data_IF_986540885108
#
_entry.id   IF_986540885108
#
_cell.length_a   1.000
_cell.length_b   1.000
_cell.length_c   1.000
_cell.angle_alpha   90.00
_cell.angle_beta   90.00
_cell.angle_gamma   90.00
#
_symmetry.space_group_name_H-M   'P 1'
#
loop_
_entity.id
_entity.type
_entity.pdbx_description
1 polymer ?
#
# COMPACT_ATOMS: atom_id res chain seq x y z
N UNK A 1 24.46 -26.27 7.43
CA UNK A 1 22.98 -25.99 7.11
C UNK A 1 23.20 -24.40 7.27
N UNK A 2 23.08 -23.56 6.80
CA UNK A 2 22.79 -22.27 7.03
C UNK A 2 21.56 -21.50 7.07
N UNK A 3 21.08 -21.46 8.30
CA UNK A 3 19.85 -20.56 8.60
C UNK A 3 19.94 -19.56 8.73
N UNK A 4 19.63 -18.37 8.16
CA UNK A 4 19.30 -17.15 7.84
C UNK A 4 18.46 -16.43 8.57
N UNK A 5 17.51 -15.93 9.00
CA UNK A 5 16.50 -15.41 10.36
C UNK A 5 16.44 -14.39 9.12
N UNK A 6 15.57 -15.03 8.48
CA UNK A 6 14.17 -14.08 6.98
C UNK A 6 13.02 -13.99 7.97
N UNK A 7 12.68 -12.60 7.53
CA UNK A 7 11.35 -11.81 8.03
C UNK A 7 10.40 -12.86 6.53
N UNK A 8 9.34 -13.33 6.87
CA UNK A 8 8.60 -13.46 5.76
C UNK A 8 7.89 -12.36 5.37
N UNK A 9 8.39 -12.62 3.90
CA UNK A 9 8.12 -11.63 2.97
C UNK A 9 6.77 -12.51 2.30
N UNK A 10 5.47 -12.04 1.66
CA UNK A 10 5.11 -12.57 0.84
C UNK A 10 5.68 -12.59 -0.60
N UNK A 11 6.41 -13.43 -1.15
CA UNK A 11 6.99 -13.27 -2.22
C UNK A 11 6.32 -14.30 -2.99
N UNK A 12 4.75 -12.98 -3.44
CA UNK A 12 4.05 -13.44 -4.28
C UNK A 12 4.15 -13.65 -5.92
N UNK A 13 5.03 -12.87 -6.15
CA UNK A 13 5.08 -12.88 -7.69
C UNK A 13 5.07 -14.11 -8.56
N UNK A 14 5.24 -15.47 -7.91
CA UNK A 14 4.92 -16.66 -8.28
C UNK A 14 4.02 -17.54 -8.86
N UNK A 15 3.14 -17.00 -8.04
CA UNK A 15 1.58 -17.75 -7.26
C UNK A 15 -0.05 -16.31 -7.84
N UNK A 16 1.11 -15.32 -8.80
CA UNK A 16 -0.37 -14.14 -8.84
C UNK A 16 -1.30 -14.62 -10.17
N UNK A 17 -2.25 -13.75 -9.80
CA UNK A 17 -3.08 -14.04 -11.43
C UNK A 17 -2.17 -12.84 -12.54
N UNK A 18 -2.21 -13.06 -13.56
CA UNK A 18 -2.03 -12.09 -14.52
C UNK A 18 -2.69 -10.78 -14.67
N UNK A 19 -3.95 -10.46 -14.15
CA UNK A 19 -4.41 -9.24 -13.64
C UNK A 19 -3.34 -8.52 -12.95
N UNK A 20 -2.61 -9.36 -11.94
CA UNK A 20 -2.06 -8.66 -10.85
C UNK A 20 -0.70 -8.28 -11.42
N UNK A 21 -0.28 -8.77 -12.22
CA UNK A 21 1.22 -9.04 -12.34
C UNK A 21 0.94 -7.85 -13.99
N UNK A 22 -0.32 -7.75 -15.11
CA UNK A 22 -0.08 -6.70 -15.81
C UNK A 22 -0.32 -5.07 -14.73
N UNK A 23 -1.15 -4.97 -13.79
CA UNK A 23 -0.92 -4.01 -13.14
C UNK A 23 0.51 -3.74 -12.60
N UNK A 24 1.13 -4.58 -11.99
CA UNK A 24 2.13 -4.47 -11.64
C UNK A 24 3.41 -3.91 -12.94
N UNK A 25 3.32 -4.37 -13.53
CA UNK A 25 3.78 -4.00 -15.08
C UNK A 25 3.81 -2.20 -15.54
N UNK A 26 2.13 -2.36 -15.66
CA UNK A 26 1.63 -1.02 -16.29
C UNK A 26 2.48 0.16 -14.77
N UNK A 27 2.36 -0.33 -13.64
CA UNK A 27 2.76 0.61 -12.35
C UNK A 27 4.08 0.44 -12.69
N UNK A 28 4.94 0.12 -13.03
CA UNK A 28 6.81 0.13 -13.02
C UNK A 28 7.07 0.74 -14.21
N UNK A 29 6.28 0.60 -15.65
CA UNK A 29 6.16 1.38 -16.75
C UNK A 29 5.99 3.19 -16.83
N UNK A 30 5.03 2.98 -15.32
CA UNK A 30 4.50 5.07 -15.30
C UNK A 30 5.17 5.10 -14.18
N UNK A 31 5.94 4.64 -13.54
CA UNK A 31 6.90 5.11 -12.14
C UNK A 31 8.14 5.48 -12.62
N UNK A 32 8.54 4.59 -14.16
CA UNK A 32 9.94 4.92 -14.32
C UNK A 32 10.00 5.81 -15.46
N UNK A 33 8.58 6.08 -16.61
CA UNK A 33 8.13 7.01 -17.10
C UNK A 33 8.10 8.78 -16.08
N UNK A 34 7.71 8.31 -15.50
CA UNK A 34 7.44 9.92 -14.33
C UNK A 34 8.68 9.86 -13.64
N UNK A 35 9.79 9.29 -13.36
CA UNK A 35 11.39 9.70 -13.45
C UNK A 35 11.98 10.27 -13.86
N UNK A 36 11.63 10.02 -15.07
CA UNK A 36 12.43 10.34 -15.98
C UNK A 36 12.00 11.86 -16.73
N UNK A 37 10.47 11.96 -17.19
CA UNK A 37 10.17 12.89 -17.08
C UNK A 37 10.55 14.25 -15.83
N UNK A 38 11.24 13.58 -15.26
CA UNK A 38 11.80 14.26 -13.47
C UNK A 38 10.91 15.14 -12.89
N UNK A 39 9.46 14.35 -13.26
CA UNK A 39 8.05 14.13 -11.97
C UNK A 39 8.49 14.26 -10.58
N UNK A 40 8.31 15.42 -9.33
CA UNK A 40 8.47 14.85 -8.53
C UNK A 40 7.26 14.07 -7.75
N UNK A 41 7.99 12.86 -7.09
CA UNK A 41 7.11 11.63 -6.66
C UNK A 41 7.14 11.76 -5.08
N UNK A 42 5.33 12.06 -4.61
CA UNK A 42 5.02 12.00 -3.59
C UNK A 42 4.53 10.19 -2.45
N UNK A 43 4.96 9.78 -2.19
CA UNK A 43 4.19 8.65 -1.43
C UNK A 43 3.26 8.80 -0.18
N UNK A 44 2.20 8.41 -0.04
CA UNK A 44 1.44 8.23 0.99
C UNK A 44 0.95 7.36 1.41
N UNK A 45 0.42 6.84 2.22
CA UNK A 45 -0.08 5.73 3.02
C UNK A 45 -0.45 5.92 4.60
N UNK A 46 -1.02 5.28 5.06
CA UNK A 46 -1.74 4.82 6.67
C UNK A 46 -1.06 4.00 7.68
N UNK A 47 -0.38 3.93 8.68
CA UNK A 47 -0.14 3.41 9.53
C UNK A 47 -0.75 3.42 11.19
N UNK A 48 -0.53 2.59 11.90
CA UNK A 48 -1.00 2.54 13.36
C UNK A 48 -0.10 2.39 14.31
N UNK A 49 -0.01 2.85 15.27
CA UNK A 49 1.06 2.84 16.41
C UNK A 49 0.20 2.56 17.68
N UNK A 50 0.41 1.01 18.27
CA UNK A 50 -0.24 1.02 19.39
C UNK A 50 0.59 1.68 21.43
N UNK A 51 -0.66 1.93 22.07
CA UNK A 51 0.06 2.42 23.29
C UNK A 51 1.16 1.47 23.98
N UNK A 52 0.64 -0.16 23.97
CA UNK A 52 1.89 -1.10 24.39
C UNK A 52 2.65 -1.54 23.26
N UNK A 53 3.07 -0.63 22.09
CA UNK A 53 4.33 -0.62 21.84
C UNK A 53 5.81 -0.84 21.95
N UNK A 54 6.61 -1.65 22.46
CA UNK A 54 8.04 -1.14 23.09
C UNK A 54 8.45 -2.92 22.34
N UNK A 55 9.97 -2.69 22.81
CA UNK A 55 10.71 -3.52 21.78
C UNK A 55 10.81 -5.00 23.26
N UNK A 56 11.00 -6.16 22.13
CA UNK A 56 10.52 -7.43 22.85
C UNK A 56 11.72 -7.97 23.64
N UNK A 57 12.71 -7.16 23.39
CA UNK A 57 14.09 -7.67 24.79
C UNK A 57 14.21 -5.98 25.03
N UNK A 58 14.37 -6.94 26.79
CA UNK A 58 14.06 -5.84 27.84
C UNK A 58 15.55 -6.36 29.10
N UNK A 59 16.24 -5.22 29.35
CA UNK A 59 17.29 -5.62 30.56
C UNK A 59 16.15 -5.91 31.74
N UNK A 60 16.57 -7.19 32.47
CA UNK A 60 15.82 -7.33 33.24
C UNK A 60 17.10 -7.72 34.76
N UNK A 61 16.75 -6.68 35.42
CA UNK A 61 17.13 -6.85 36.56
C UNK A 61 16.93 -8.10 37.91
N UNK A 62 17.79 -9.54 37.37
CA UNK A 62 17.62 -10.75 38.48
C UNK A 62 17.78 -10.59 39.92
N UNK A 63 18.64 -9.35 40.48
CA UNK A 63 18.88 -8.55 41.42
C UNK A 63 17.98 -8.23 42.32
N UNK A 64 16.77 -7.78 42.01
CA UNK A 64 15.40 -7.84 42.46
C UNK A 64 14.68 -7.95 42.38
N UNK A 65 14.37 -8.81 43.29
CA UNK A 65 12.92 -9.98 43.58
C UNK A 65 11.87 -9.67 43.87
N UNK A 66 11.50 -8.51 43.88
CA UNK A 66 9.86 -8.17 44.50
C UNK A 66 10.28 -6.18 44.44
N UNK A 67 9.11 -5.70 43.89
CA UNK A 67 8.84 -4.44 43.85
C UNK A 67 8.70 -3.98 45.62
N UNK A 68 8.71 -4.59 47.27
CA UNK A 68 9.28 -4.24 48.33
C UNK A 68 10.71 -4.07 48.36
N UNK A 69 11.82 -5.15 47.74
CA UNK A 69 12.56 -5.16 47.94
C UNK A 69 13.65 -3.85 47.08
N UNK A 70 13.07 -3.56 45.94
CA UNK A 70 13.54 -2.52 45.22
C UNK A 70 13.30 -0.91 45.98
N UNK A 71 12.32 -1.00 46.66
CA UNK A 71 11.64 0.61 47.50
C UNK A 71 12.42 0.60 48.34
N UNK A 72 13.03 -1.04 49.48
CA UNK A 72 14.09 -0.44 50.31
C UNK A 72 15.55 -0.16 50.04
N UNK A 73 15.78 -0.60 48.52
CA UNK A 73 16.84 -0.35 48.36
C UNK A 73 17.17 1.09 47.47
N UNK A 74 16.17 1.83 47.32
CA UNK A 74 15.97 2.80 46.40
C UNK A 74 16.24 2.81 45.40
N UNK A 75 16.05 1.55 44.50
CA UNK A 75 15.83 0.89 43.03
C UNK A 75 14.48 0.88 42.47
N UNK A 76 14.68 1.14 41.40
CA UNK A 76 13.28 0.87 40.55
C UNK A 76 12.90 -0.88 40.07
N UNK A 77 11.55 -1.08 40.01
CA UNK A 77 11.63 -2.47 39.08
C UNK A 77 11.55 -1.94 37.22
N UNK A 78 12.32 -1.47 36.94
CA UNK A 78 11.94 -1.48 35.29
C UNK A 78 10.54 -1.06 34.87
N UNK A 79 10.03 -0.54 33.85
CA UNK A 79 8.83 -0.18 33.34
C UNK A 79 8.40 -2.18 33.45
N UNK A 80 7.42 -2.45 34.13
CA UNK A 80 6.28 -3.24 33.43
C UNK A 80 6.14 -3.54 32.18
N UNK A 81 5.97 -4.50 31.92
CA UNK A 81 5.57 -5.65 30.08
C UNK A 81 3.86 -4.43 30.14
N UNK A 82 3.62 -4.27 28.89
CA UNK A 82 2.34 -4.20 28.90
C UNK A 82 1.21 -5.07 28.57
N UNK A 83 0.55 -5.24 29.64
CA UNK A 83 -0.62 -6.39 29.75
C UNK A 83 -1.29 -6.78 28.44
N UNK A 84 -1.25 -5.87 27.45
CA UNK A 84 -1.45 -5.93 26.13
C UNK A 84 -1.41 -4.82 24.85
N UNK A 85 -2.00 -4.88 23.78
CA UNK A 85 -1.43 -3.35 22.61
C UNK A 85 -2.11 -2.62 22.88
N UNK A 86 -3.17 -2.20 24.16
CA UNK A 86 -3.54 -1.15 24.28
C UNK A 86 -4.41 -0.01 23.45
N UNK A 87 -4.95 1.34 23.42
CA UNK A 87 -5.21 2.19 22.45
C UNK A 87 -4.43 2.28 21.43
N UNK A 88 -5.03 2.28 20.39
CA UNK A 88 -4.31 2.80 18.95
C UNK A 88 -4.25 4.34 18.06
N UNK A 89 -3.49 4.62 17.86
CA UNK A 89 -2.90 5.94 17.03
C UNK A 89 -3.49 5.43 15.47
N UNK A 90 -4.09 6.12 14.88
CA UNK A 90 -4.24 6.22 13.65
C UNK A 90 -3.59 7.32 13.02
N UNK A 91 -2.36 7.18 11.52
CA UNK A 91 -1.27 7.87 11.23
C UNK A 91 -2.22 8.21 9.37
N UNK A 92 -2.15 9.44 9.00
CA UNK A 92 -1.11 9.22 7.58
C UNK A 92 -0.80 10.41 7.34
N UNK A 93 -0.11 10.00 6.40
CA UNK A 93 1.20 10.99 5.78
C UNK A 93 1.55 10.84 4.83
N UNK A 94 2.56 12.02 3.80
CA UNK A 94 2.82 12.37 2.63
C UNK A 94 4.32 12.64 2.38
N UNK A 95 5.34 11.78 1.92
CA UNK A 95 6.59 12.04 2.05
C UNK A 95 7.47 12.22 0.23
N UNK A 96 8.48 12.92 0.60
CA UNK A 96 9.00 11.95 -0.60
C UNK A 96 10.98 12.14 -0.69
N UNK A 97 11.23 12.64 -1.64
CA UNK A 97 13.01 12.29 -1.36
C UNK A 97 13.45 13.83 -0.95
N UNK A 98 12.45 15.03 -0.38
CA UNK A 98 12.92 16.11 0.21
C UNK A 98 12.52 15.51 2.19
N UNK A 99 11.84 14.25 2.30
CA UNK A 99 11.41 14.78 3.60
C UNK A 99 10.29 14.52 3.25
N UNK A 100 9.65 13.93 4.96
CA UNK A 100 7.94 13.96 5.14
C UNK A 100 7.62 15.60 5.12
N UNK A 101 6.06 15.82 3.86
CA UNK A 101 5.85 17.16 3.93
C UNK A 101 4.82 17.50 5.22
N UNK A 102 5.59 19.46 5.06
CA UNK A 102 5.00 19.91 6.43
C UNK A 102 3.38 19.86 6.82
N UNK A 103 3.00 19.51 7.16
CA UNK A 103 1.46 19.67 7.60
C UNK A 103 0.68 18.59 7.29
N UNK A 104 1.55 17.81 6.36
CA UNK A 104 1.05 16.64 6.07
C UNK A 104 0.52 15.65 6.75
N UNK A 105 1.12 15.53 8.08
CA UNK A 105 0.04 14.76 9.32
C UNK A 105 -0.76 14.73 9.76
N UNK A 106 -1.32 13.82 9.50
CA UNK A 106 -2.91 13.08 10.22
C UNK A 106 -2.81 12.32 11.23
N UNK A 107 -3.26 12.54 12.49
CA UNK A 107 -3.00 11.78 13.54
C UNK A 107 -4.09 11.31 14.48
N UNK A 108 -4.97 10.66 15.04
CA UNK A 108 -6.19 10.70 15.59
C UNK A 108 -5.91 9.50 16.52
N UNK A 109 -6.74 9.09 17.72
CA UNK A 109 -6.98 7.92 18.29
C UNK A 109 -8.19 7.15 17.94
N UNK A 110 -7.82 5.77 18.02
CA UNK A 110 -8.79 5.37 17.39
C UNK A 110 -10.12 5.13 18.62
N UNK A 111 -11.37 5.06 18.29
CA UNK A 111 -12.28 5.16 19.22
C UNK A 111 -12.52 3.28 19.33
N UNK A 112 -13.09 3.13 20.85
CA UNK A 112 -13.66 1.75 20.71
C UNK A 112 -15.02 1.30 20.82
N UNK A 113 -15.23 1.56 18.91
CA UNK A 113 -16.41 0.60 18.90
C UNK A 113 -16.01 -0.59 18.24
N UNK A 114 -17.35 -1.37 18.75
CA UNK A 114 -16.86 -2.98 18.64
C UNK A 114 -16.98 -3.48 17.19
N UNK A 115 -16.98 -2.79 16.07
CA UNK A 115 -17.80 -2.76 14.68
C UNK A 115 -16.95 -2.11 13.82
N UNK A 116 -15.89 -2.66 12.88
CA UNK A 116 -15.29 -2.59 11.85
C UNK A 116 -14.17 -1.47 11.89
N UNK A 117 -12.82 -1.55 11.56
CA UNK A 117 -11.96 -0.53 11.25
C UNK A 117 -12.39 0.42 10.38
N UNK A 118 -13.25 0.27 9.35
CA UNK A 118 -13.37 0.83 8.24
C UNK A 118 -14.39 2.21 8.46
N UNK A 119 -14.78 2.59 9.79
CA UNK A 119 -15.49 3.85 10.02
C UNK A 119 -14.50 5.42 10.70
N UNK A 120 -13.47 5.06 10.98
CA UNK A 120 -12.68 6.02 11.25
C UNK A 120 -12.25 6.69 10.26
N UNK A 121 -10.85 5.99 9.22
CA UNK A 121 -10.90 6.32 7.93
C UNK A 121 -11.44 6.31 6.72
N UNK A 122 -12.71 7.46 6.72
CA UNK A 122 -13.61 7.18 5.53
C UNK A 122 -13.15 8.45 4.25
N UNK A 123 -13.61 8.07 3.48
CA UNK A 123 -13.37 8.86 2.18
C UNK A 123 -13.71 10.28 2.37
N UNK A 124 -14.60 10.68 2.89
CA UNK A 124 -14.61 12.08 3.47
C UNK A 124 -13.73 12.75 4.42
N UNK A 125 -12.94 11.91 5.33
CA UNK A 125 -12.16 12.62 6.21
C UNK A 125 -10.72 12.28 4.99
N UNK A 126 -10.40 11.27 4.31
CA UNK A 126 -9.30 11.12 3.44
C UNK A 126 -8.92 12.61 1.94
N UNK A 127 -10.09 12.96 1.63
CA UNK A 127 -11.21 14.12 0.71
C UNK A 127 -10.56 14.86 1.16
N UNK A 128 -10.75 15.68 2.89
CA UNK A 128 -10.44 16.57 2.99
C UNK A 128 -9.10 17.15 3.34
N UNK A 129 -8.11 15.79 3.55
CA UNK A 129 -7.08 15.56 4.02
C UNK A 129 -6.58 15.72 2.20
N UNK A 130 -6.95 15.35 1.56
CA UNK A 130 -6.21 15.73 0.42
C UNK A 130 -6.05 17.18 -0.71
N UNK A 131 -7.42 16.95 0.13
CA UNK A 131 -7.49 18.86 -0.33
C UNK A 131 -6.76 19.71 0.49
N UNK A 132 -6.47 19.87 1.68
CA UNK A 132 -5.58 20.35 2.91
C UNK A 132 -3.71 20.32 2.18
N UNK A 133 -3.53 19.20 2.04
CA UNK A 133 -2.39 18.85 1.34
C UNK A 133 -1.91 19.40 0.21
N UNK A 134 -2.93 18.95 -0.67
CA UNK A 134 -2.03 19.06 -2.21
C UNK A 134 -1.35 20.41 -2.30
N UNK A 135 -1.93 21.89 -2.18
CA UNK A 135 -1.50 23.09 -2.18
C UNK A 135 -0.05 23.19 -1.68
N UNK A 136 0.76 22.03 -1.01
CA UNK A 136 1.73 21.92 -0.04
C UNK A 136 2.82 21.28 -1.18
N UNK A 137 2.10 20.63 -2.32
CA UNK A 137 2.98 19.37 -2.96
C UNK A 137 3.53 20.16 -4.00
N UNK A 138 4.46 20.07 -4.86
CA UNK A 138 4.89 20.58 -6.22
C UNK A 138 3.97 20.62 -6.90
N UNK A 139 4.33 21.32 -8.03
CA UNK A 139 3.30 21.21 -9.38
C UNK A 139 3.99 20.22 -10.57
N UNK A 140 2.85 19.75 -10.80
CA UNK A 140 2.95 18.22 -11.86
C UNK A 140 3.81 17.12 -11.11
N UNK A 141 3.31 16.83 -9.87
CA UNK A 141 3.97 15.84 -9.19
C UNK A 141 2.75 14.55 -9.29
N UNK A 142 3.44 13.58 -8.75
CA UNK A 142 2.71 12.32 -9.01
C UNK A 142 2.43 12.16 -7.91
N UNK A 143 1.52 11.56 -7.23
CA UNK A 143 0.75 11.03 -5.94
C UNK A 143 0.90 9.76 -5.89
N UNK A 144 1.50 8.78 -4.82
CA UNK A 144 1.73 7.16 -4.84
C UNK A 144 0.84 6.94 -3.95
N UNK A 145 -0.40 6.20 -3.97
CA UNK A 145 -1.28 5.52 -2.55
C UNK A 145 -1.46 4.55 -3.41
N UNK A 146 -1.92 3.53 -2.14
CA UNK A 146 -2.62 1.89 -2.42
C UNK A 146 -4.37 2.01 -3.15
N UNK A 147 -5.16 1.00 -3.27
CA UNK A 147 -6.23 1.08 -3.50
C UNK A 147 -7.40 0.68 -2.23
N UNK A 148 -7.05 1.19 -1.16
CA UNK A 148 -8.15 1.33 -0.18
C UNK A 148 -9.47 1.79 -0.58
N UNK A 149 -10.99 1.16 0.24
CA UNK A 149 -11.61 1.60 -0.54
C UNK A 149 -12.02 2.96 -0.34
N UNK A 150 -11.45 3.99 0.71
CA UNK A 150 -11.67 5.29 0.55
C UNK A 150 -10.85 5.99 0.14
N UNK A 151 -9.99 5.65 -0.64
CA UNK A 151 -9.68 6.42 -1.88
C UNK A 151 -9.71 6.36 -3.32
N UNK A 152 -11.01 5.66 -3.53
CA UNK A 152 -11.60 4.73 -4.12
C UNK A 152 -12.71 5.35 -4.38
N UNK A 153 -13.33 6.20 -3.50
CA UNK A 153 -14.68 6.94 -3.60
C UNK A 153 -15.13 7.35 -4.80
N UNK A 154 -15.92 7.02 -5.51
CA UNK A 154 -16.79 7.49 -6.83
C UNK A 154 -17.21 8.88 -7.24
N UNK A 155 -17.10 9.88 -8.01
CA UNK A 155 -17.96 11.08 -7.98
C UNK A 155 -19.29 10.43 -7.86
N UNK A 156 -19.71 9.66 -8.74
CA UNK A 156 -21.38 9.40 -8.95
C UNK A 156 -21.38 7.71 -8.75
N UNK A 157 -22.44 7.15 -8.61
CA UNK A 157 -22.87 5.81 -8.44
C UNK A 157 -23.60 5.74 -10.32
N UNK A 158 -22.49 4.83 -10.82
CA UNK A 158 -22.59 4.13 -11.59
C UNK A 158 -23.97 3.17 -11.88
N UNK A 159 -24.96 3.14 -12.79
CA UNK A 159 -26.20 2.07 -12.34
C UNK A 159 -25.49 0.50 -12.83
N UNK A 160 -26.48 -0.03 -12.23
CA UNK A 160 -26.10 -1.72 -12.36
C UNK A 160 -26.95 -2.73 -12.13
N UNK A 161 -27.16 -3.85 -12.74
CA UNK A 161 -28.01 -5.01 -12.46
C UNK A 161 -29.08 -5.01 -11.75
N UNK A 162 -28.95 -3.96 -10.25
CA UNK A 162 -29.26 -4.02 -9.52
C UNK A 162 -29.96 -2.48 -9.19
N UNK A 163 -29.87 -1.88 -10.29
CA UNK A 163 -30.89 -0.35 -10.39
C UNK A 163 -31.75 -0.45 -10.55
N UNK A 164 -32.83 -0.10 -10.18
CA UNK A 164 -33.75 0.57 -10.93
C UNK A 164 -34.19 0.71 -11.70
N UNK A 165 -34.91 0.31 -13.27
CA UNK A 165 -35.43 0.35 -14.14
C UNK A 165 -35.18 1.55 -15.03
N UNK A 166 -35.86 2.94 -13.94
CA UNK A 166 -36.55 4.06 -14.17
C UNK A 166 -35.22 5.61 -13.61
N UNK A 167 -33.85 4.66 -12.56
CA UNK A 167 -33.36 5.29 -12.18
C UNK A 167 -32.15 5.22 -13.38
N UNK A 168 -31.86 4.23 -14.24
CA UNK A 168 -31.11 3.34 -15.24
C UNK A 168 -31.49 4.69 -16.33
N UNK A 169 -32.46 4.70 -16.56
CA UNK A 169 -33.27 5.60 -17.51
C UNK A 169 -32.66 7.30 -17.37
N UNK A 170 -33.11 7.80 -15.94
CA UNK A 170 -33.17 9.16 -15.36
C UNK A 170 -31.46 9.54 -15.43
N UNK A 171 -30.78 8.05 -15.12
CA UNK A 171 -29.42 8.92 -14.89
C UNK A 171 -28.42 8.71 -16.65
N UNK A 172 -29.15 7.95 -17.65
CA UNK A 172 -28.79 8.04 -19.22
C UNK A 172 -29.09 9.84 -19.26
N UNK A 173 -29.87 10.03 -18.97
CA UNK A 173 -30.83 11.23 -19.73
C UNK A 173 -30.08 12.48 -19.40
N UNK A 174 -29.84 12.04 -18.14
CA UNK A 174 -28.56 13.21 -17.17
C UNK A 174 -27.11 13.41 -17.74
N UNK A 175 -26.80 12.34 -18.26
CA UNK A 175 -25.34 12.35 -19.68
C UNK A 175 -25.74 12.31 -20.73
N UNK A 176 -27.08 13.01 -21.26
CA UNK A 176 -27.46 12.96 -22.65
C UNK A 176 -27.31 12.02 -23.60
N UNK A 177 -27.87 10.98 -23.35
CA UNK A 177 -28.29 9.87 -23.96
C UNK A 177 -30.21 9.72 -24.45
N UNK A 178 -30.27 9.85 -25.59
CA UNK A 178 -31.76 9.58 -25.17
C UNK A 178 -32.25 8.33 -25.50
N UNK A 179 -33.27 7.86 -25.24
CA UNK A 179 -34.03 6.85 -25.08
C UNK A 179 -35.42 6.83 -25.58
N UNK A 180 -35.57 6.80 -26.92
CA UNK A 180 -36.41 6.92 -27.91
C UNK A 180 -37.47 5.61 -27.79
N UNK A 181 -37.33 4.60 -27.43
CA UNK A 181 -38.12 3.88 -27.45
C UNK A 181 -38.14 2.84 -26.25
N UNK A 182 -39.05 1.71 -25.83
CA UNK A 182 -39.20 1.45 -24.65
C UNK A 182 -38.02 -0.09 -24.41
N UNK A 183 -36.83 0.03 -24.09
CA UNK A 183 -35.53 -0.85 -24.03
C UNK A 183 -35.56 -1.87 -22.44
N UNK A 184 -35.17 -2.99 -22.71
CA UNK A 184 -35.08 -3.40 -21.24
C UNK A 184 -33.80 -3.42 -21.02
N UNK A 185 -34.07 -3.90 -19.29
CA UNK A 185 -32.52 -3.60 -18.54
C UNK A 185 -31.24 -3.69 -18.90
N UNK A 186 -31.28 -4.89 -19.82
CA UNK A 186 -30.03 -5.06 -20.49
C UNK A 186 -29.01 -4.29 -21.80
N UNK A 187 -30.37 -4.21 -22.51
CA UNK A 187 -30.03 -3.06 -23.50
C UNK A 187 -29.67 -1.38 -22.81
N UNK A 188 -29.88 -1.17 -21.72
CA UNK A 188 -29.68 0.13 -20.85
C UNK A 188 -28.51 -0.41 -20.65
N UNK A 189 -28.00 -1.12 -19.61
CA UNK A 189 -27.06 -1.27 -19.12
C UNK A 189 -25.40 -1.45 -20.68
N UNK A 190 -26.47 -1.92 -21.56
CA UNK A 190 -25.14 -1.98 -22.70
C UNK A 190 -24.70 -0.42 -22.90
N UNK A 191 -25.72 0.49 -22.88
CA UNK A 191 -25.55 2.15 -22.88
C UNK A 191 -24.84 2.23 -21.97
N UNK A 192 -24.91 1.84 -20.66
CA UNK A 192 -24.25 2.25 -19.27
C UNK A 192 -23.03 1.85 -19.47
N UNK A 193 -22.78 0.43 -20.06
CA UNK A 193 -21.31 -0.08 -20.09
C UNK A 193 -20.16 0.65 -21.03
N UNK A 194 -20.94 1.24 -21.91
CA UNK A 194 -20.47 2.39 -23.50
C UNK A 194 -19.71 3.44 -22.71
N UNK A 195 -20.80 4.10 -22.06
CA UNK A 195 -20.13 5.66 -21.15
C UNK A 195 -19.66 5.43 -20.33
N UNK A 196 -19.79 4.35 -19.51
CA UNK A 196 -19.29 4.23 -18.14
C UNK A 196 -17.81 4.41 -17.69
N UNK A 197 -17.15 4.13 -19.25
CA UNK A 197 -15.05 4.52 -18.87
C UNK A 197 -15.19 5.89 -18.54
N UNK A 198 -16.45 7.21 -19.39
CA UNK A 198 -16.16 8.39 -19.31
C UNK A 198 -16.78 9.01 -17.75
N UNK A 199 -17.40 8.56 -17.68
CA UNK A 199 -18.29 8.66 -15.80
C UNK A 199 -17.48 8.18 -14.66
N UNK A 200 -16.83 6.67 -14.55
CA UNK A 200 -16.34 5.85 -13.55
C UNK A 200 -15.01 6.53 -13.16
N UNK A 201 -15.52 7.72 -12.39
CA UNK A 201 -14.36 8.65 -12.07
C UNK A 201 -13.99 8.72 -10.33
N UNK A 202 -13.04 8.67 -10.33
CA UNK A 202 -12.80 8.86 -8.34
C UNK A 202 -12.43 10.25 -8.24
N UNK A 203 -13.40 10.80 -7.22
CA UNK A 203 -13.51 12.02 -6.52
C UNK A 203 -12.26 12.61 -5.95
N UNK A 204 -11.09 11.80 -5.76
CA UNK A 204 -9.26 12.07 -5.30
C UNK A 204 -8.93 12.39 -6.96
N UNK A 205 -9.32 11.23 -7.89
CA UNK A 205 -8.61 11.31 -8.95
C UNK A 205 -8.61 13.59 -9.42
N UNK A 206 -9.93 13.18 -9.46
CA UNK A 206 -10.91 14.71 -10.25
C UNK A 206 -9.97 15.81 -9.45
N UNK A 207 -10.47 15.78 -8.34
CA UNK A 207 -9.00 16.51 -7.00
C UNK A 207 -8.07 16.62 -7.41
N UNK A 208 -7.10 16.18 -7.96
CA UNK A 208 -5.92 16.18 -7.99
C UNK A 208 -5.51 16.78 -9.30
N UNK A 209 -6.38 15.97 -10.27
CA UNK A 209 -6.27 16.67 -11.76
C UNK A 209 -6.46 18.37 -12.13
N UNK A 210 -7.68 19.23 -11.09
CA UNK A 210 -7.90 20.10 -11.63
C UNK A 210 -6.60 21.38 -10.86
N UNK A 211 -5.65 20.37 -10.39
CA UNK A 211 -4.70 20.93 -9.58
C UNK A 211 -3.46 20.58 -10.10
N UNK A 212 -3.26 19.38 -11.90
CA UNK A 212 -2.23 19.31 -12.57
C UNK A 212 -1.10 18.39 -11.73
N UNK A 213 -1.85 17.35 -11.06
CA UNK A 213 -1.66 16.56 -10.33
C UNK A 213 -1.50 15.23 -11.24
N UNK A 214 -0.93 14.04 -10.65
CA UNK A 214 -1.47 12.70 -11.03
C UNK A 214 -1.59 11.74 -9.87
N UNK A 215 -2.57 11.03 -9.73
CA UNK A 215 -2.52 9.70 -9.08
C UNK A 215 -1.78 8.73 -9.86
N UNK A 216 -0.83 7.94 -8.85
CA UNK A 216 -0.59 6.55 -9.68
C UNK A 216 -0.78 5.33 -8.63
N UNK A 217 -1.52 4.55 -8.70
CA UNK A 217 -2.04 3.38 -7.66
C UNK A 217 -1.10 2.13 -7.87
N UNK A 218 -0.70 1.62 -6.43
CA UNK A 218 -0.06 0.98 -6.37
C UNK A 218 -0.92 -0.75 -6.79
N UNK A 219 0.11 -1.66 -7.26
CA UNK A 219 -0.35 -2.81 -7.67
C UNK A 219 -1.07 -3.62 -6.03
N UNK A 220 -2.38 -3.82 -5.82
CA UNK A 220 -2.63 -4.98 -5.02
C UNK A 220 -1.72 -6.06 -4.28
N UNK A 221 -1.53 -6.00 -3.21
CA UNK A 221 -0.59 -6.85 -2.68
C UNK A 221 1.01 -6.40 -2.68
N UNK A 222 1.39 -5.14 -3.08
CA UNK A 222 2.41 -5.03 -3.17
C UNK A 222 3.14 -3.68 -2.20
N UNK A 223 2.98 -3.73 -1.20
CA UNK A 223 3.32 -2.69 -0.16
C UNK A 223 4.78 -2.21 -0.21
N UNK A 224 5.23 -3.21 -0.38
CA UNK A 224 7.01 -2.99 -1.18
C UNK A 224 7.38 -2.18 -2.26
N UNK A 225 6.68 -2.13 -3.11
CA UNK A 225 6.57 -0.86 -4.00
C UNK A 225 6.25 0.47 -3.46
N UNK A 226 5.96 0.41 -2.19
CA UNK A 226 5.48 1.92 -1.36
C UNK A 226 6.87 2.12 -0.38
N UNK A 227 7.97 3.09 -0.45
CA UNK A 227 8.95 3.43 0.10
C UNK A 227 8.46 4.16 1.28
N UNK A 228 7.71 5.01 1.52
CA UNK A 228 6.66 4.96 2.71
C UNK A 228 6.54 4.00 4.09
N UNK A 229 6.12 3.19 3.59
CA UNK A 229 6.22 1.75 4.33
C UNK A 229 7.31 1.22 5.45
N UNK A 230 9.14 1.93 4.62
CA UNK A 230 9.88 1.65 5.09
C UNK A 230 10.36 3.16 6.32
N UNK A 231 10.00 4.54 6.28
CA UNK A 231 9.80 5.65 6.51
C UNK A 231 9.08 5.32 7.95
N UNK A 232 7.91 4.15 7.94
CA UNK A 232 7.05 3.94 8.86
C UNK A 232 7.69 2.60 9.86
N UNK A 233 8.48 2.04 9.48
CA UNK A 233 9.84 1.09 9.84
C UNK A 233 10.09 1.55 10.60
N UNK A 234 10.92 2.69 10.64
CA UNK A 234 12.08 3.07 11.11
C UNK A 234 11.37 4.21 12.27
N UNK A 235 10.08 4.99 11.70
CA UNK A 235 9.38 5.34 12.98
C UNK A 235 8.59 4.85 14.11
N UNK A 236 8.13 3.94 13.87
CA UNK A 236 7.93 2.67 15.01
C UNK A 236 8.97 1.89 15.56
N UNK A 237 10.14 1.80 14.93
CA UNK A 237 11.07 1.42 15.41
C UNK A 237 11.54 2.15 16.77
N UNK A 238 11.60 3.69 16.18
CA UNK A 238 11.75 4.78 17.19
C UNK A 238 10.93 4.71 18.53
N UNK A 239 9.53 4.84 18.28
CA UNK A 239 8.64 4.78 19.04
C UNK A 239 8.61 3.44 20.00
N UNK A 240 9.09 2.31 19.62
CA UNK A 240 9.33 0.89 20.31
C UNK A 240 10.32 0.99 21.42
N UNK A 241 11.85 1.86 20.71
CA UNK A 241 12.58 1.78 21.43
C UNK A 241 12.48 2.95 22.54
N UNK A 242 11.57 3.58 22.57
CA UNK A 242 11.70 4.57 23.42
C UNK A 242 10.47 4.73 24.27
N UNK A 243 9.36 3.76 24.17
CA UNK A 243 8.27 3.45 24.89
C UNK A 243 8.54 3.30 26.42
N UNK A 244 8.67 3.64 27.57
CA UNK A 244 8.44 3.61 28.38
C UNK A 244 7.49 3.56 29.64
N UNK A 245 6.85 3.98 29.21
CA UNK A 245 4.87 4.49 29.80
C UNK A 245 4.03 4.37 29.68
N UNK A 246 3.68 3.66 28.03
CA UNK A 246 2.55 2.69 27.46
C UNK A 246 1.46 3.62 27.75
N UNK A 247 1.24 5.26 27.38
CA UNK A 247 0.57 6.19 27.72
C UNK A 247 0.23 6.61 26.31
N UNK A 248 -0.71 6.63 25.73
CA UNK A 248 -0.83 6.98 24.42
C UNK A 248 -0.58 8.36 23.90
N UNK A 249 -0.47 9.58 24.71
CA UNK A 249 -0.03 10.78 25.08
C UNK A 249 1.33 11.48 24.43
N UNK A 250 2.07 10.11 25.34
CA UNK A 250 3.81 9.75 25.18
C UNK A 250 4.04 9.09 23.81
N UNK A 251 3.54 8.06 23.52
CA UNK A 251 3.57 7.38 22.20
C UNK A 251 3.54 8.19 21.07
N UNK A 252 1.96 9.38 21.37
CA UNK A 252 1.94 10.48 20.48
C UNK A 252 3.23 11.37 20.00
N UNK A 253 3.82 11.77 21.44
CA UNK A 253 4.96 12.25 21.29
C UNK A 253 6.43 11.92 20.52
N UNK A 254 6.55 10.80 21.05
CA UNK A 254 7.43 9.66 20.18
C UNK A 254 7.29 9.78 18.70
N UNK A 255 6.05 8.90 18.40
CA UNK A 255 5.45 9.14 17.62
C UNK A 255 6.23 10.36 16.40
N UNK A 256 6.14 11.58 16.43
CA UNK A 256 6.10 13.16 16.60
C UNK A 256 7.56 13.38 16.16
N UNK A 257 8.16 12.78 17.48
CA UNK A 257 9.53 12.66 17.39
C UNK A 257 10.27 11.78 16.17
N UNK A 258 9.75 11.06 16.05
CA UNK A 258 10.01 9.74 15.08
C UNK A 258 10.36 10.01 13.54
N UNK A 259 8.84 10.93 13.32
CA UNK A 259 8.62 11.37 11.77
C UNK A 259 10.11 12.21 11.51
N UNK A 260 10.35 13.42 12.56
CA UNK A 260 10.92 14.67 13.10
C UNK A 260 12.66 14.03 12.55
N UNK A 261 13.00 12.48 12.53
CA UNK A 261 13.92 11.83 13.00
C UNK A 261 14.23 11.60 11.28
N UNK A 262 13.63 11.11 10.48
CA UNK A 262 13.25 11.08 9.40
C UNK A 262 13.65 12.10 8.35
N UNK A 263 14.56 12.12 8.18
CA UNK A 263 15.25 13.34 7.11
C UNK A 263 15.19 13.30 5.69
N UNK A 264 15.54 13.93 5.04
CA UNK A 264 15.81 13.55 3.22
C UNK A 264 16.90 12.55 3.07
N UNK A 265 17.83 12.62 3.24
CA UNK A 265 19.08 11.53 3.05
C UNK A 265 18.17 9.89 3.71
N UNK A 266 17.25 9.93 4.73
CA UNK A 266 16.87 8.67 4.85
C UNK A 266 15.77 8.13 3.76
N UNK A 267 14.77 9.38 3.23
CA UNK A 267 14.22 9.42 2.28
C UNK A 267 14.67 8.85 0.91
N UNK A 268 15.71 9.19 0.56
CA UNK A 268 16.40 8.84 -0.83
C UNK A 268 16.76 7.70 -0.37
N UNK A 269 17.08 6.97 0.92
CA UNK A 269 17.80 5.37 0.61
C UNK A 269 16.50 4.65 0.68
N UNK A 270 15.12 5.17 1.43
CA UNK A 270 13.91 4.57 1.00
C UNK A 270 13.43 4.43 -0.31
N UNK A 271 13.76 5.11 -0.92
CA UNK A 271 13.00 5.42 -2.38
C UNK A 271 14.35 4.56 -3.21
N UNK A 272 15.75 4.32 -3.19
CA UNK A 272 16.54 3.88 -3.44
C UNK A 272 16.79 2.45 -3.30
N UNK A 273 16.42 1.82 -2.45
CA UNK A 273 15.73 0.67 -1.82
C UNK A 273 14.44 0.18 -2.69
N UNK A 274 13.37 0.65 -2.89
CA UNK A 274 12.34 0.76 -3.33
C UNK A 274 12.08 0.28 -4.31
N UNK A 275 13.22 1.39 -5.49
CA UNK A 275 13.89 1.02 -7.05
C UNK A 275 14.15 -0.02 -7.16
N UNK A 276 15.26 -0.74 -6.01
CA UNK A 276 15.88 -1.62 -6.66
C UNK A 276 15.08 -3.20 -6.23
N UNK A 277 13.75 -2.85 -5.67
CA UNK A 277 13.07 -3.92 -5.51
C UNK A 277 12.13 -3.77 -7.10
N UNK A 278 11.21 -2.40 -7.27
CA UNK A 278 11.15 -2.29 -8.90
C UNK A 278 11.37 -3.24 -9.85
N UNK A 279 13.06 -2.67 -9.68
CA UNK A 279 13.63 -3.67 -10.72
C UNK A 279 14.12 -5.15 -10.66
N UNK A 280 14.02 -5.79 -9.65
CA UNK A 280 13.64 -7.44 -9.67
C UNK A 280 12.19 -7.69 -9.93
N UNK A 281 11.21 -6.98 -9.53
CA UNK A 281 10.07 -7.30 -9.99
C UNK A 281 10.25 -7.31 -11.90
N UNK A 282 10.42 -5.75 -12.29
CA UNK A 282 10.96 -6.03 -13.68
C UNK A 282 11.27 -7.21 -14.42
N UNK A 283 11.97 -7.58 -14.26
CA UNK A 283 13.10 -9.23 -14.23
C UNK A 283 12.46 -10.30 -13.75
N UNK A 284 12.29 -10.80 -13.11
CA UNK A 284 11.24 -11.46 -12.29
C UNK A 284 9.94 -11.86 -13.48
N UNK A 285 9.79 -10.85 -13.68
CA UNK A 285 8.20 -11.03 -14.36
C UNK A 285 9.06 -11.44 -16.10
N UNK A 286 9.66 -11.17 -16.96
CA UNK A 286 10.43 -11.55 -17.86
C UNK A 286 10.72 -13.06 -17.98
N UNK A 287 11.44 -13.11 -16.37
CA UNK A 287 12.14 -15.02 -16.51
C UNK A 287 10.88 -15.78 -16.07
N UNK A 288 9.94 -15.42 -15.76
CA UNK A 288 8.63 -16.04 -15.23
C UNK A 288 7.60 -16.41 -16.71
N UNK A 289 7.71 -15.22 -17.62
CA UNK A 289 7.48 -15.56 -19.49
C UNK A 289 8.16 -16.18 -19.82
N UNK A 290 9.76 -16.31 -19.60
CA UNK A 290 10.73 -16.94 -20.83
C UNK A 290 10.31 -18.45 -20.40
N UNK A 291 10.73 -18.91 -18.72
CA UNK A 291 9.92 -20.05 -18.28
C UNK A 291 9.37 -20.91 -18.80
N UNK A 292 7.66 -20.55 -18.23
CA UNK A 292 6.37 -21.05 -18.83
C UNK A 292 6.30 -21.37 -20.67
N UNK A 293 6.96 -19.63 -21.26
CA UNK A 293 7.37 -19.91 -22.94
C UNK A 293 7.83 -21.15 -23.03
N UNK A 294 9.09 -21.76 -22.27
CA UNK A 294 9.76 -23.10 -22.37
C UNK A 294 9.18 -24.16 -22.41
N UNK A 295 8.26 -23.97 -21.01
CA UNK A 295 7.76 -25.41 -21.32
C UNK A 295 6.79 -25.74 -21.84
N UNK A 296 6.12 -24.88 -22.63
CA UNK A 296 5.08 -24.97 -23.62
C UNK A 296 5.65 -25.87 -25.27
N UNK A 297 7.10 -25.38 -25.14
CA UNK A 297 7.59 -25.91 -26.51
C UNK A 297 7.38 -27.49 -26.07
N UNK A 298 7.25 -28.38 -27.22
CA UNK A 298 7.08 -30.11 -27.18
C UNK A 298 8.17 -30.32 -27.25
N UNK A 299 8.35 -30.84 -26.12
CA UNK A 299 10.10 -31.73 -25.52
C UNK A 299 9.70 -33.07 -27.24
N UNK A 300 10.38 -32.97 -28.07
CA UNK A 300 10.39 -33.89 -29.21
C UNK A 300 11.67 -34.67 -28.33
N UNK A 301 11.07 -35.77 -27.78
CA UNK A 301 11.70 -36.49 -27.21
C UNK A 301 12.05 -38.02 -28.70
N UNK A 302 13.49 -37.58 -29.10
CA UNK A 302 13.85 -38.08 -30.38
C UNK A 302 14.35 -39.45 -30.19
N UNK A 303 13.34 -40.45 -29.75
CA UNK A 303 13.56 -42.07 -30.11
C UNK A 303 14.90 -42.35 -30.90
N UNK A 304 15.90 -42.38 -30.73
CA UNK A 304 16.76 -42.46 -31.37
C UNK A 304 16.43 -44.12 -31.95
N UNK A 305 16.18 -44.15 -33.04
CA UNK A 305 16.42 -45.92 -33.59
C UNK A 305 17.93 -46.11 -33.71
N UNK A 306 18.17 -47.01 -32.63
CA UNK A 306 19.28 -47.73 -33.03
C UNK A 306 18.84 -48.67 -33.93
N UNK A 307 19.19 -48.72 -34.89
CA UNK A 307 19.64 -49.63 -36.09
C UNK A 307 20.80 -50.49 -35.49
N UNK A 308 20.63 -51.19 -34.47
CA UNK A 308 21.72 -52.21 -34.66
C UNK A 308 21.92 -53.14 -36.43
N UNK A 309 22.68 -52.71 -36.70
CA UNK A 309 23.45 -52.94 -38.32
C UNK A 309 23.37 -54.47 -37.66
N UNK A 310 23.08 -55.58 -38.30
CA UNK A 310 23.64 -56.74 -38.24
C UNK A 310 25.24 -56.69 -39.10
N UNK A 311 26.20 -57.41 -38.42
CA UNK A 311 27.09 -57.98 -39.01
C UNK A 311 27.28 -59.14 -38.53
N UNK A 312 27.19 -60.66 -39.42
CA UNK A 312 27.62 -61.51 -39.70
C UNK A 312 29.15 -62.09 -39.07
N UNK A 313 29.21 -63.33 -38.40
CA UNK A 313 30.58 -64.17 -38.89
C UNK A 313 30.09 -65.63 -38.33
N UNK A 314 30.01 -66.40 -38.93
CA UNK A 314 30.75 -67.95 -39.17
C UNK A 314 30.56 -68.76 -38.08
#
# INVERSE_FOLDING_TARGET
MDFVYTKRSRNSALIEKDEIILWRRRYLQNIKKYREEGRHLYYLDETWVNAGDCTSKTWVDNTIKSYRHAFVQGLTTGSQNPSGKGKRLIVLHIGSEDGFVPGGLLCFEAKKTNTDYNEEMNGNTFFKWMESIIHRLKENCVIIMDNAPYHSVKCEKIPNKSTRKGDIIKWLEEKGEVIDRPMVITELLEIVNRIKPMHDKYAIDELVKTHNRTILRLPPYHCELNPIELAWSSVKNHVKMNNTTYKLSNVKQLLMEGIEKVDDTMWKNFISHTTSVEDKFYEVDFLIDEVLSAELQPTVLTLGNTSSDSEESN
#
